data_IF_361614291286
#
_entry.id   IF_361614291286
#
_cell.length_a   1.000
_cell.length_b   1.000
_cell.length_c   1.000
_cell.angle_alpha   90.00
_cell.angle_beta   90.00
_cell.angle_gamma   90.00
#
_symmetry.space_group_name_H-M   'P 1'
#
loop_
_entity.id
_entity.type
_entity.pdbx_description
1 polymer ?
#
# COMPACT_ATOMS: atom_id res chain seq x y z
N UNK A 1 44.27 -11.63 14.55
CA UNK A 1 42.69 -11.03 14.33
C UNK A 1 43.51 -9.78 13.41
N UNK A 2 42.71 -10.07 12.20
CA UNK A 2 42.66 -9.21 11.04
C UNK A 2 41.36 -8.39 10.28
N UNK A 3 41.19 -7.33 10.49
CA UNK A 3 40.26 -6.30 10.68
C UNK A 3 40.32 -6.91 8.43
N UNK A 4 39.27 -7.26 7.84
CA UNK A 4 38.64 -7.12 6.63
C UNK A 4 37.73 -6.29 6.41
N UNK A 5 38.55 -5.42 5.40
CA UNK A 5 38.21 -3.68 4.98
C UNK A 5 36.91 -4.36 3.77
N UNK A 6 36.52 -3.29 3.74
CA UNK A 6 35.23 -2.93 2.90
C UNK A 6 34.98 -2.77 1.31
N UNK A 7 36.62 -3.08 0.60
CA UNK A 7 36.52 -3.02 -0.38
C UNK A 7 36.66 -4.33 -1.10
N UNK A 8 37.26 -5.63 -0.76
CA UNK A 8 36.54 -6.81 -1.00
C UNK A 8 35.21 -7.73 -0.92
N UNK A 9 34.13 -6.96 -1.11
CA UNK A 9 33.08 -7.48 -1.43
C UNK A 9 32.16 -6.83 -2.94
N UNK A 10 33.06 -6.34 -3.35
CA UNK A 10 32.78 -6.38 -5.31
C UNK A 10 33.82 -6.28 -6.16
N UNK A 11 34.55 -7.77 -6.11
CA UNK A 11 35.10 -7.60 -7.52
C UNK A 11 34.83 -9.22 -7.75
N UNK A 12 34.32 -9.58 -9.24
CA UNK A 12 34.63 -10.53 -9.89
C UNK A 12 34.74 -12.17 -9.28
N UNK A 13 33.56 -12.30 -9.81
CA UNK A 13 33.99 -13.86 -10.82
C UNK A 13 32.82 -13.76 -11.98
N UNK A 14 33.35 -14.21 -13.32
CA UNK A 14 32.92 -14.30 -14.78
C UNK A 14 32.76 -15.85 -14.89
N UNK A 15 31.36 -16.18 -15.30
CA UNK A 15 31.10 -17.26 -16.35
C UNK A 15 32.04 -17.86 -16.66
N UNK A 16 32.29 -19.12 -16.63
CA UNK A 16 33.23 -20.58 -17.34
C UNK A 16 32.18 -21.48 -17.31
N UNK A 17 31.58 -21.82 -18.04
CA UNK A 17 30.62 -22.87 -18.91
C UNK A 17 31.12 -24.07 -18.92
N UNK A 18 30.63 -25.32 -18.05
CA UNK A 18 30.44 -26.91 -18.87
C UNK A 18 29.34 -27.22 -18.47
N UNK A 19 28.84 -28.12 -19.34
CA UNK A 19 28.01 -28.97 -19.49
C UNK A 19 27.07 -29.77 -18.19
N UNK A 20 25.63 -29.47 -17.86
CA UNK A 20 25.12 -30.42 -17.93
C UNK A 20 24.05 -29.51 -18.64
N UNK A 21 23.23 -30.45 -19.64
CA UNK A 21 22.03 -30.64 -20.66
C UNK A 21 20.78 -31.21 -19.59
N UNK A 22 20.45 -29.76 -18.48
CA UNK A 22 18.44 -30.73 -18.49
C UNK A 22 17.96 -29.39 -18.74
N UNK A 23 17.20 -29.61 -19.71
CA UNK A 23 16.28 -27.92 -20.22
C UNK A 23 15.15 -28.32 -18.54
N UNK A 24 15.77 -27.15 -17.47
CA UNK A 24 15.20 -26.18 -17.08
C UNK A 24 13.82 -25.91 -17.02
N UNK A 25 12.78 -26.84 -17.57
CA UNK A 25 11.92 -26.00 -17.50
C UNK A 25 11.27 -25.32 -15.77
N UNK A 26 10.52 -24.27 -16.27
CA UNK A 26 10.40 -23.20 -15.09
C UNK A 26 8.90 -23.75 -14.42
N UNK A 27 9.32 -24.41 -13.36
CA UNK A 27 7.97 -24.67 -12.28
C UNK A 27 7.48 -22.92 -11.85
N UNK A 28 6.18 -23.70 -12.84
CA UNK A 28 4.93 -22.66 -12.88
C UNK A 28 4.16 -21.62 -11.57
N UNK A 29 5.38 -21.73 -10.49
CA UNK A 29 4.42 -21.37 -9.13
C UNK A 29 5.83 -20.26 -8.88
N UNK A 30 6.13 -20.01 -8.51
CA UNK A 30 7.22 -18.36 -7.74
C UNK A 30 7.49 -17.11 -7.93
N UNK A 31 6.79 -16.85 -9.30
CA UNK A 31 6.96 -15.28 -9.98
C UNK A 31 5.80 -14.76 -10.81
N UNK A 32 4.44 -15.49 -9.67
CA UNK A 32 3.65 -14.81 -10.71
C UNK A 32 3.72 -12.89 -9.92
N UNK A 33 4.26 -12.43 -11.18
CA UNK A 33 4.47 -10.97 -11.14
C UNK A 33 2.54 -10.13 -12.01
N UNK A 34 1.56 -10.60 -10.89
CA UNK A 34 0.50 -10.33 -11.16
C UNK A 34 0.56 -8.78 -10.88
N UNK A 35 0.58 -8.12 -12.16
CA UNK A 35 0.43 -6.68 -12.03
C UNK A 35 -1.30 -6.54 -12.19
N UNK A 36 -1.21 -6.06 -10.63
CA UNK A 36 -2.15 -5.07 -10.16
C UNK A 36 -2.15 -4.01 -10.52
N UNK A 37 -2.78 -4.01 -11.81
CA UNK A 37 -2.99 -2.70 -12.74
C UNK A 37 -4.51 -2.31 -12.92
N UNK A 38 -4.93 -0.83 -13.11
CA UNK A 38 -6.07 -0.61 -13.04
C UNK A 38 -7.16 -0.99 -13.48
N UNK A 39 -8.06 -1.54 -13.22
CA UNK A 39 -8.96 -2.36 -13.62
C UNK A 39 -9.20 -3.34 -13.50
N UNK A 40 -8.22 -3.97 -12.56
CA UNK A 40 -8.49 -5.21 -12.54
C UNK A 40 -8.71 -5.59 -10.95
N UNK A 41 -9.42 -6.65 -10.41
CA UNK A 41 -9.62 -6.75 -9.07
C UNK A 41 -8.67 -6.99 -8.13
N UNK A 42 -9.15 -5.97 -7.17
CA UNK A 42 -8.03 -5.70 -5.99
C UNK A 42 -7.76 -7.14 -5.09
N UNK A 43 -6.45 -7.61 -5.38
CA UNK A 43 -5.65 -8.69 -5.02
C UNK A 43 -5.69 -9.24 -3.86
N UNK A 44 -6.45 -8.03 -2.54
CA UNK A 44 -6.12 -8.56 -1.43
C UNK A 44 -7.66 -8.04 -0.86
N UNK A 45 -8.73 -9.03 -1.29
CA UNK A 45 -10.32 -8.84 -1.15
C UNK A 45 -10.27 -9.23 0.48
N UNK A 46 -9.74 -10.12 0.75
CA UNK A 46 -9.32 -10.58 2.15
C UNK A 46 -9.26 -9.60 2.89
N UNK A 47 -8.87 -8.54 2.45
CA UNK A 47 -8.81 -7.40 4.03
C UNK A 47 -10.33 -6.75 4.13
N UNK A 48 -11.23 -6.80 3.69
CA UNK A 48 -12.59 -6.47 3.65
C UNK A 48 -13.34 -6.92 2.59
N UNK A 49 -14.77 -8.05 2.93
CA UNK A 49 -15.15 -8.51 1.75
C UNK A 49 -16.28 -7.41 1.34
N UNK A 50 -16.69 -6.27 2.04
CA UNK A 50 -17.46 -5.11 1.52
C UNK A 50 -16.74 -4.36 0.11
N UNK A 51 -15.65 -4.37 0.30
CA UNK A 51 -15.11 -3.58 -0.99
C UNK A 51 -15.25 -4.29 -2.00
N UNK A 52 -15.69 -5.50 -2.39
CA UNK A 52 -16.65 -6.28 -3.61
C UNK A 52 -17.84 -5.68 -4.22
N UNK A 53 -18.54 -5.27 -3.07
CA UNK A 53 -19.79 -4.93 -3.21
C UNK A 53 -19.67 -3.26 -3.62
N UNK A 54 -18.73 -2.71 -2.50
CA UNK A 54 -18.72 -1.16 -2.60
C UNK A 54 -18.95 -0.55 -3.75
N UNK A 55 -19.73 0.18 -3.91
CA UNK A 55 -20.02 1.23 -5.27
C UNK A 55 -18.57 2.08 -5.64
N UNK A 56 -18.35 2.33 -4.03
CA UNK A 56 -16.96 3.43 -4.15
C UNK A 56 -16.30 2.99 -2.68
N UNK A 57 -14.53 2.81 -2.59
CA UNK A 57 -13.56 2.40 -1.75
C UNK A 57 -12.49 3.45 -1.91
N UNK A 58 -12.35 3.56 -0.94
CA UNK A 58 -10.87 4.19 -0.47
C UNK A 58 -9.95 3.68 0.69
N UNK A 59 -8.96 3.44 -0.20
CA UNK A 59 -7.75 2.26 0.61
C UNK A 59 -6.60 3.16 0.39
N UNK A 60 -6.01 3.66 1.93
CA UNK A 60 -5.18 4.63 2.34
C UNK A 60 -3.89 4.03 2.51
N UNK A 61 -2.50 4.35 2.26
CA UNK A 61 -1.65 3.44 3.16
C UNK A 61 -0.44 4.53 3.89
N UNK A 62 0.05 4.78 4.74
CA UNK A 62 0.75 5.15 5.35
C UNK A 62 1.51 4.58 6.24
N UNK A 63 2.50 5.78 6.94
CA UNK A 63 3.59 4.89 7.43
C UNK A 63 3.61 5.54 8.61
N UNK A 64 3.76 5.39 10.00
CA UNK A 64 4.45 5.89 11.35
C UNK A 64 5.27 6.83 10.88
N UNK A 65 6.42 6.27 10.65
CA UNK A 65 7.65 6.95 10.60
C UNK A 65 7.70 7.91 8.90
N UNK A 66 6.42 8.23 8.53
CA UNK A 66 6.20 9.39 7.75
C UNK A 66 6.11 10.54 7.87
N UNK A 67 6.12 11.86 8.02
CA UNK A 67 6.16 12.74 8.90
C UNK A 67 4.53 13.31 8.03
N UNK A 68 4.67 13.10 6.79
CA UNK A 68 3.34 13.33 5.92
C UNK A 68 2.66 13.02 6.44
N UNK A 69 2.59 11.42 6.52
CA UNK A 69 1.50 10.67 7.00
C UNK A 69 0.82 11.12 8.30
N UNK A 70 1.64 11.53 9.31
CA UNK A 70 1.22 12.12 10.92
C UNK A 70 0.35 13.31 10.47
N UNK A 71 1.01 14.18 9.86
CA UNK A 71 -0.02 15.21 9.63
C UNK A 71 -1.42 14.90 8.76
N UNK A 72 -1.67 13.72 7.78
CA UNK A 72 -2.83 13.43 7.35
C UNK A 72 -4.03 12.44 8.64
N UNK A 73 -3.30 11.72 9.48
CA UNK A 73 -3.70 11.00 10.20
C UNK A 73 -5.17 12.24 10.90
N UNK A 74 -4.92 13.37 11.86
CA UNK A 74 -6.19 13.77 12.29
C UNK A 74 -7.56 14.37 11.41
N UNK A 75 -6.76 14.58 9.80
CA UNK A 75 -7.54 15.18 8.63
C UNK A 75 -8.70 14.18 8.23
N UNK A 76 -7.88 12.76 8.37
CA UNK A 76 -8.61 11.54 8.11
C UNK A 76 -10.45 11.28 8.11
N UNK A 77 -10.23 11.72 9.87
CA UNK A 77 -11.37 11.69 10.37
C UNK A 77 -12.58 12.64 9.73
N UNK A 78 -12.56 13.68 8.88
CA UNK A 78 -13.18 14.92 8.56
C UNK A 78 -13.29 14.33 7.14
N UNK A 79 -12.49 13.47 6.67
CA UNK A 79 -12.73 12.65 5.56
C UNK A 79 -13.74 11.78 5.17
N UNK A 80 -13.61 10.92 6.63
CA UNK A 80 -14.45 10.13 6.19
C UNK A 80 -15.84 10.25 6.32
N UNK A 81 -15.92 11.41 7.59
CA UNK A 81 -17.55 12.19 7.99
C UNK A 81 -17.75 12.70 6.21
N UNK A 82 -16.97 12.79 4.97
CA UNK A 82 -17.61 13.51 3.99
C UNK A 82 -17.74 12.63 3.04
N UNK A 83 -17.02 11.18 2.98
CA UNK A 83 -16.71 9.97 2.27
C UNK A 83 -17.92 9.23 2.20
N UNK A 84 -18.51 9.09 0.97
CA UNK A 84 -20.06 7.84 1.32
C UNK A 84 -19.86 6.73 0.90
N UNK A 85 -18.40 6.52 0.69
CA UNK A 85 -17.71 4.94 0.35
C UNK A 85 -17.10 4.50 1.57
N UNK A 86 -16.90 3.28 1.81
CA UNK A 86 -15.82 2.50 2.37
C UNK A 86 -14.47 2.95 2.65
N UNK A 87 -14.23 3.85 3.26
CA UNK A 87 -12.64 4.11 3.87
C UNK A 87 -11.63 2.41 4.81
N UNK A 88 -10.16 2.53 4.15
CA UNK A 88 -9.65 1.46 5.03
C UNK A 88 -8.27 2.64 5.09
N UNK A 89 -7.92 2.31 6.35
CA UNK A 89 -6.34 2.81 6.52
C UNK A 89 -5.94 1.51 6.51
N UNK A 90 -4.35 1.14 6.05
CA UNK A 90 -3.32 0.29 6.10
C UNK A 90 -2.21 0.57 6.33
N UNK A 91 -1.85 0.38 7.79
CA UNK A 91 -0.15 1.24 8.17
C UNK A 91 0.55 -0.14 8.64
N UNK A 92 1.77 0.71 8.58
CA UNK A 92 3.03 -0.03 8.69
C UNK A 92 3.32 -0.61 10.12
N UNK A 93 2.27 -0.18 10.88
CA UNK A 93 2.76 0.10 12.76
C UNK A 93 2.07 -1.44 13.59
N UNK A 94 2.30 -1.91 14.54
CA UNK A 94 1.79 -2.98 15.09
C UNK A 94 0.21 -2.79 15.12
N UNK A 95 -0.63 -4.03 15.54
CA UNK A 95 -2.20 -4.21 15.81
C UNK A 95 -2.22 -2.94 16.86
N UNK A 96 -2.00 -3.18 17.77
CA UNK A 96 -1.46 -2.32 19.25
C UNK A 96 -1.62 -0.83 18.57
N UNK A 97 -0.53 -0.93 18.01
CA UNK A 97 -0.33 0.75 17.74
C UNK A 97 -1.63 1.05 16.83
N UNK A 98 -1.80 0.84 15.78
CA UNK A 98 -3.24 0.71 15.40
C UNK A 98 -4.49 1.00 16.18
N UNK A 99 -4.84 0.58 17.09
CA UNK A 99 -5.59 -0.14 17.52
C UNK A 99 -5.46 1.32 18.78
N UNK A 100 -4.80 2.00 19.45
CA UNK A 100 -4.30 2.85 19.75
C UNK A 100 -4.64 4.15 18.57
N UNK A 101 -4.28 3.98 17.83
CA UNK A 101 -4.33 5.46 16.88
C UNK A 101 -5.94 5.59 16.22
N UNK A 102 -6.60 4.45 16.06
CA UNK A 102 -8.17 4.61 15.74
C UNK A 102 -8.57 4.74 17.05
N UNK A 103 -8.54 4.55 18.15
CA UNK A 103 -9.00 5.14 19.54
C UNK A 103 -8.60 6.11 19.70
N UNK A 104 -7.60 6.52 19.53
CA UNK A 104 -6.93 7.96 19.84
C UNK A 104 -7.85 9.52 19.08
N UNK A 105 -7.73 8.75 17.42
CA UNK A 105 -8.29 9.89 16.73
C UNK A 105 -9.94 9.45 16.32
N UNK A 106 -10.43 8.62 16.90
CA UNK A 106 -11.83 8.25 16.96
C UNK A 106 -12.33 7.75 15.29
N UNK A 107 -11.39 6.84 14.89
CA UNK A 107 -11.51 6.37 13.55
C UNK A 107 -13.00 5.77 13.30
N UNK A 108 -14.20 5.95 12.42
CA UNK A 108 -14.83 5.19 12.25
C UNK A 108 -15.06 3.95 11.57
N UNK A 109 -13.53 3.91 10.81
CA UNK A 109 -12.95 2.79 9.82
C UNK A 109 -11.73 1.94 10.46
N UNK A 110 -11.90 0.53 9.82
CA UNK A 110 -11.15 -0.44 10.18
C UNK A 110 -10.01 0.21 9.96
N UNK A 111 -8.08 -0.05 10.08
CA UNK A 111 -6.72 0.20 10.45
C UNK A 111 -6.25 -1.41 10.49
N UNK A 112 -5.93 -1.55 9.25
CA UNK A 112 -5.22 -2.89 9.27
C UNK A 112 -3.59 -2.40 9.41
N UNK A 113 -2.98 -3.64 9.55
CA UNK A 113 -1.33 -3.92 9.88
C UNK A 113 -0.86 -4.50 8.83
N UNK A 114 -0.11 -3.99 7.98
CA UNK A 114 0.75 -4.56 6.99
C UNK A 114 2.06 -3.75 6.80
N UNK A 115 3.24 -4.54 6.22
CA UNK A 115 4.57 -4.21 6.24
C UNK A 115 4.77 -2.76 5.42
N UNK A 116 5.61 -2.23 5.48
CA UNK A 116 5.30 -1.21 4.49
C UNK A 116 5.95 -1.77 2.93
N UNK A 117 6.83 -2.81 3.24
CA UNK A 117 7.43 -3.25 2.39
C UNK A 117 6.46 -3.84 0.84
N UNK A 118 5.70 -4.98 2.04
CA UNK A 118 4.80 -5.33 1.26
C UNK A 118 3.75 -4.53 0.78
N UNK A 119 2.76 -3.65 1.08
CA UNK A 119 2.38 -2.87 0.47
C UNK A 119 2.98 -2.26 -1.29
N UNK A 120 3.92 -1.70 -0.78
CA UNK A 120 4.67 -0.98 -1.61
C UNK A 120 5.28 -1.77 -2.99
N UNK A 121 5.32 -2.66 -2.68
CA UNK A 121 5.58 -4.31 -3.80
C UNK A 121 4.26 -4.40 -4.01
N UNK A 122 3.58 -5.30 -3.60
CA UNK A 122 2.63 -5.71 -3.70
C UNK A 122 1.33 -4.85 -4.45
N UNK A 123 1.02 -3.38 -4.15
CA UNK A 123 0.23 -2.88 -5.02
C UNK A 123 1.10 -1.48 -5.97
N UNK A 124 2.52 -2.02 -5.95
CA UNK A 124 3.42 -1.31 -6.97
C UNK A 124 3.52 0.78 -6.12
N UNK A 125 3.37 0.92 -5.26
CA UNK A 125 2.86 1.75 -4.83
C UNK A 125 4.72 3.22 -4.46
N UNK A 126 5.20 4.12 -5.33
CA UNK A 126 5.92 4.73 -5.36
C UNK A 126 6.31 5.24 -4.05
N UNK A 127 5.31 5.64 -2.66
CA UNK A 127 5.45 6.56 -1.72
C UNK A 127 4.31 6.72 -1.25
N UNK A 128 4.46 6.96 0.17
CA UNK A 128 3.74 7.20 1.70
C UNK A 128 3.39 8.05 2.22
N UNK A 129 2.13 9.02 1.82
CA UNK A 129 1.22 8.30 1.88
C UNK A 129 0.21 8.23 0.59
N UNK A 130 -0.51 7.32 0.37
CA UNK A 130 -0.28 6.91 -0.79
C UNK A 130 -1.96 6.16 -1.24
N UNK A 131 -3.25 6.20 -1.84
CA UNK A 131 -4.02 6.42 -1.91
C UNK A 131 -4.81 5.25 -2.74
N UNK A 132 -5.28 4.09 -2.34
CA UNK A 132 -5.80 3.57 -4.03
C UNK A 132 -7.62 3.38 -4.24
N UNK A 133 -8.18 3.59 -5.26
CA UNK A 133 -9.91 3.95 -5.58
C UNK A 133 -9.93 3.00 -5.79
N UNK A 134 -11.36 1.79 -5.07
CA UNK A 134 -11.95 1.13 -5.68
C UNK A 134 -13.17 1.54 -6.23
N UNK A 135 -14.05 0.72 -7.18
CA UNK A 135 -15.30 0.73 -7.75
C UNK A 135 -15.43 -0.93 -7.62
N UNK A 136 -16.75 -0.94 -7.08
CA UNK A 136 -17.16 -2.47 -7.16
C UNK A 136 -16.16 -3.60 -7.02
N UNK A 137 -15.35 -3.42 -6.35
CA UNK A 137 -13.78 -4.31 -5.96
C UNK A 137 -12.64 -3.79 -6.90
N UNK A 138 -12.84 -3.23 -8.24
CA UNK A 138 -11.77 -2.81 -9.27
C UNK A 138 -10.84 -1.92 -8.64
N UNK A 139 -10.15 -1.68 -9.41
CA UNK A 139 -8.82 -0.91 -9.06
C UNK A 139 -9.22 0.44 -9.79
N UNK A 140 -9.87 1.30 -9.90
CA UNK A 140 -10.17 2.14 -11.02
C UNK A 140 -9.00 3.38 -10.70
N UNK A 141 -8.06 3.97 -9.78
CA UNK A 141 -6.50 4.31 -9.28
C UNK A 141 -5.98 4.34 -8.30
N UNK A 142 -5.26 4.73 -8.59
CA UNK A 142 -3.82 4.94 -7.43
C UNK A 142 -3.33 6.32 -7.54
N UNK A 143 -2.88 6.64 -6.61
CA UNK A 143 -1.77 7.94 -6.71
C UNK A 143 -1.14 8.40 -4.71
N UNK A 144 -0.25 9.24 -5.20
CA UNK A 144 0.43 9.33 -3.98
C UNK A 144 0.07 10.74 -3.16
N UNK A 145 -0.71 10.62 -2.13
CA UNK A 145 -1.23 12.03 -1.43
C UNK A 145 -0.35 12.74 -0.98
N UNK A 146 -0.30 14.14 -1.74
CA UNK A 146 0.63 15.29 -1.36
C UNK A 146 -0.30 15.52 -0.10
N UNK A 147 -1.11 16.15 0.11
CA UNK A 147 -1.82 16.51 1.05
C UNK A 147 -3.41 16.26 1.65
N UNK A 148 -4.12 16.21 2.20
CA UNK A 148 -5.93 16.03 2.56
C UNK A 148 -6.50 16.71 1.18
N UNK A 149 -6.01 17.95 0.78
CA UNK A 149 -6.84 18.25 -0.46
C UNK A 149 -6.69 18.04 -1.55
N UNK A 150 -5.32 17.03 -1.95
CA UNK A 150 -4.99 16.10 -2.76
C UNK A 150 -5.99 14.94 -2.87
N UNK A 151 -6.60 14.04 -1.81
CA UNK A 151 -7.10 13.63 -1.86
C UNK A 151 -8.82 13.97 -2.25
N UNK A 152 -9.11 14.82 -1.50
CA UNK A 152 -10.12 15.33 -1.99
C UNK A 152 -10.78 15.83 -3.53
N UNK A 153 -9.45 15.60 -3.89
CA UNK A 153 -9.62 16.50 -5.44
C UNK A 153 -9.59 14.77 -6.20
N UNK A 154 -8.87 14.07 -6.12
CA UNK A 154 -8.52 12.74 -6.61
C UNK A 154 -10.33 12.29 -6.77
N UNK A 155 -10.75 12.41 -5.57
CA UNK A 155 -11.87 11.42 -5.27
C UNK A 155 -13.31 12.39 -6.03
N UNK A 156 -13.05 13.13 -6.18
CA UNK A 156 -13.85 14.43 -6.93
C UNK A 156 -15.04 15.00 -5.56
N UNK A 157 -14.66 14.85 -4.35
CA UNK A 157 -15.79 15.47 -3.12
C UNK A 157 -14.88 16.88 -3.17
N UNK A 158 -16.08 17.83 -2.98
CA UNK A 158 -16.16 18.78 -2.27
C UNK A 158 -16.17 19.00 -0.88
N UNK A 159 -15.43 19.66 -0.98
CA UNK A 159 -15.19 19.93 0.92
C UNK A 159 -15.97 21.13 0.96
N UNK A 160 -17.26 20.47 1.73
CA UNK A 160 -18.20 21.08 1.85
C UNK A 160 -17.90 22.78 2.54
N UNK A 161 -17.85 23.59 2.04
CA UNK A 161 -17.44 24.57 2.22
C UNK A 161 -17.05 25.25 3.46
N UNK A 162 -15.90 26.25 4.05
CA UNK A 162 -16.05 27.35 4.55
C UNK A 162 -16.75 28.46 4.33
#
# INVERSE_FOLDING_TARGET
>A
MSKLSFRDLFKSDTLERDHSFVPYIPSEDEITSEAHGLGMPFPDLTLDERLVSAPSAAILFISLTCSSCIDLLPKLLTFSNTYTGILLLISSASLEDNNELAHYYDYPFPVITMAENSYKSQFKLDATPSAIILEHGLMKQRFTIEDINHLYRELGLDRGGE
#
